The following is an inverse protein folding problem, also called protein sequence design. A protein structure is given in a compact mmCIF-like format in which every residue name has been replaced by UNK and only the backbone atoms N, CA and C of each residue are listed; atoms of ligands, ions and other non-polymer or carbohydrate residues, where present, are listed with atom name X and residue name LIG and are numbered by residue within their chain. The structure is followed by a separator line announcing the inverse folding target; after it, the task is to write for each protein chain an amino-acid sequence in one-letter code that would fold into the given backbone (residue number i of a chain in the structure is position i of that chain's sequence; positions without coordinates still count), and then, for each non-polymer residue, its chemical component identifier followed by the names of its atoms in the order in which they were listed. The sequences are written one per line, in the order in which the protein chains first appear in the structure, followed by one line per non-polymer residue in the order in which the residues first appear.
data_IF_939559395282
#
_entry.id   IF_939559395282
#
_cell.length_a   1.000
_cell.length_b   1.000
_cell.length_c   1.000
_cell.angle_alpha   90.00
_cell.angle_beta   90.00
_cell.angle_gamma   90.00
#
_symmetry.space_group_name_H-M   'P 1'
#
loop_
_entity.id
_entity.type
_entity.pdbx_description
1 polymer ?
#
# COMPACT_ATOMS: atom_id res chain seq x y z
N UNK A 1 10.27 1.85 3.25
CA UNK A 1 9.86 1.04 1.88
C UNK A 1 9.07 1.06 1.62
N UNK A 2 7.52 0.17 2.68
CA UNK A 2 6.25 0.32 2.04
C UNK A 2 5.74 1.40 1.29
N UNK A 3 6.01 2.80 1.32
CA UNK A 3 5.65 3.76 0.67
C UNK A 3 6.30 3.60 -0.93
N UNK A 4 7.51 3.18 -1.17
CA UNK A 4 7.97 2.76 -2.40
C UNK A 4 7.71 1.80 -2.86
N UNK A 5 7.17 0.96 -1.92
CA UNK A 5 6.38 -0.75 -2.67
C UNK A 5 5.42 -0.46 -3.46
N UNK A 6 4.28 1.06 -2.74
CA UNK A 6 3.04 0.83 -3.13
C UNK A 6 3.29 1.78 -4.39
N UNK A 7 4.31 2.55 -4.36
CA UNK A 7 4.15 3.58 -5.45
C UNK A 7 4.39 2.84 -7.18
N UNK A 8 4.84 1.42 -6.62
CA UNK A 8 5.46 0.60 -7.70
C UNK A 8 3.84 -0.13 -8.39
N UNK A 9 3.23 -0.44 -7.08
CA UNK A 9 1.93 -1.20 -7.51
C UNK A 9 0.31 -0.66 -7.27
N UNK A 10 0.43 0.05 -6.89
CA UNK A 10 -1.27 1.10 -6.45
C UNK A 10 -0.96 2.25 -7.16
N UNK A 11 -2.37 2.18 -8.37
CA UNK A 11 -1.99 3.33 -9.24
C UNK A 11 -2.72 4.29 -8.48
N UNK A 12 -3.82 4.85 -7.58
CA UNK A 12 -3.68 5.47 -7.01
C UNK A 12 -2.62 6.42 -5.71
N UNK A 13 -1.85 5.61 -5.81
CA UNK A 13 -0.89 6.16 -4.45
C UNK A 13 0.23 6.96 -5.23
N UNK A 14 0.35 8.21 -4.97
CA UNK A 14 1.49 8.80 -5.20
C UNK A 14 2.94 9.20 -4.34
N UNK A 15 3.86 8.50 -4.71
CA UNK A 15 4.79 8.90 -3.57
C UNK A 15 5.45 10.24 -3.55
N UNK A 16 5.30 11.11 -4.90
CA UNK A 16 5.61 12.30 -4.71
C UNK A 16 4.91 13.41 -4.03
N UNK A 17 3.53 13.25 -3.61
CA UNK A 17 2.65 13.50 -2.97
C UNK A 17 2.69 13.76 -1.24
N UNK A 18 3.40 12.53 -0.93
CA UNK A 18 3.86 11.79 0.75
C UNK A 18 4.52 12.88 1.63
N UNK A 19 3.85 13.13 2.48
CA UNK A 19 4.96 13.99 3.38
C UNK A 19 5.34 13.13 4.52
N UNK A 20 6.85 13.08 4.47
CA UNK A 20 7.27 11.96 6.25
C UNK A 20 7.76 13.49 7.32
N UNK A 21 7.59 14.59 7.09
CA UNK A 21 8.17 15.54 8.31
C UNK A 21 6.92 15.54 9.08
N UNK A 22 7.26 15.57 10.58
CA UNK A 22 6.64 15.50 12.15
C UNK A 22 7.11 17.20 12.24
N UNK A 23 5.98 17.40 12.01
CA UNK A 23 5.84 19.38 12.77
C UNK A 23 5.62 19.26 13.78
N UNK A 24 5.99 20.10 14.68
CA UNK A 24 5.27 20.58 16.56
C UNK A 24 4.31 20.20 16.63
N UNK A 25 3.60 20.70 15.68
CA UNK A 25 1.99 20.64 15.87
C UNK A 25 1.27 19.12 15.40
N UNK A 26 2.00 18.39 15.33
CA UNK A 26 1.64 17.32 14.99
C UNK A 26 1.50 16.30 16.33
N UNK A 27 3.28 16.65 17.08
CA UNK A 27 4.01 15.24 18.06
C UNK A 27 3.04 15.04 18.62
N UNK A 28 1.83 15.04 19.25
CA UNK A 28 0.94 14.56 19.80
C UNK A 28 -0.10 13.98 18.85
N UNK A 29 0.06 13.86 17.59
CA UNK A 29 -0.86 12.62 16.67
C UNK A 29 -0.36 11.43 16.86
N UNK A 30 -1.68 10.55 16.95
CA UNK A 30 -1.06 9.00 17.17
C UNK A 30 -0.46 8.57 16.21
N UNK A 31 -0.57 8.58 15.08
CA UNK A 31 0.97 8.16 14.30
C UNK A 31 2.55 8.52 14.75
N UNK A 32 2.46 9.55 15.55
CA UNK A 32 3.77 9.57 15.92
C UNK A 32 4.16 9.39 17.41
N UNK A 33 3.29 9.38 18.41
CA UNK A 33 3.50 8.38 19.50
C UNK A 33 3.55 7.31 19.60
N UNK A 34 2.59 6.63 18.19
CA UNK A 34 3.03 4.72 18.11
C UNK A 34 4.70 4.73 17.55
N UNK A 35 4.87 5.78 16.87
CA UNK A 35 6.51 5.25 16.14
C UNK A 35 7.15 6.05 17.31
N UNK A 36 7.37 6.99 18.31
CA UNK A 36 8.61 7.51 18.98
C UNK A 36 8.31 6.85 20.26
N UNK A 37 7.11 6.73 20.97
CA UNK A 37 7.00 5.99 22.41
C UNK A 37 6.56 4.68 22.29
N UNK A 38 6.05 4.35 21.75
CA UNK A 38 5.93 2.61 21.24
C UNK A 38 7.04 2.19 20.28
N UNK A 39 7.53 2.67 19.98
CA UNK A 39 8.73 2.11 18.90
C UNK A 39 7.80 1.33 17.87
N UNK A 40 7.28 1.48 16.92
CA UNK A 40 6.49 1.38 15.90
C UNK A 40 6.96 1.77 14.78
N UNK A 41 8.37 1.12 14.28
CA UNK A 41 9.26 2.11 12.95
C UNK A 41 8.61 2.48 11.83
N UNK A 42 6.70 1.67 11.73
CA UNK A 42 6.21 1.91 10.00
C UNK A 42 4.91 2.52 10.36
N UNK A 43 5.05 3.60 11.46
CA UNK A 43 3.86 4.16 11.46
C UNK A 43 3.48 5.38 10.65
N UNK A 44 2.48 5.13 9.82
CA UNK A 44 1.80 6.10 8.54
C UNK A 44 0.35 6.17 8.92
N UNK A 45 -0.16 7.79 8.13
CA UNK A 45 -1.41 7.62 8.03
C UNK A 45 -1.08 7.58 6.44
N UNK A 46 -2.46 6.92 5.96
CA UNK A 46 -2.91 7.05 4.24
C UNK A 46 -3.90 7.76 4.05
N UNK A 47 -3.55 8.99 3.37
CA UNK A 47 -5.20 9.89 2.79
C UNK A 47 -5.27 9.62 1.84
N UNK A 48 -6.88 9.74 1.04
CA UNK A 48 -7.50 9.44 -0.03
C UNK A 48 -7.39 11.29 -0.18
N UNK A 49 -7.52 11.80 -1.73
CA UNK A 49 -7.89 12.71 -2.30
C UNK A 49 -9.10 13.15 -2.33
N UNK A 50 -10.11 14.00 -1.88
CA UNK A 50 -11.41 14.73 -2.33
C UNK A 50 -11.93 14.50 -3.53
N UNK A 51 -10.69 15.47 -4.50
CA UNK A 51 -10.76 16.12 -5.55
C UNK A 51 -10.44 15.23 -6.88
N UNK A 52 -10.10 13.85 -6.41
CA UNK A 52 -9.73 12.79 -7.25
C UNK A 52 -8.39 12.87 -7.79
N UNK A 53 -7.82 12.21 -8.59
CA UNK A 53 -6.19 11.94 -9.21
C UNK A 53 -6.36 13.25 -10.13
N UNK A 54 -5.29 13.28 -10.29
CA UNK A 54 -4.93 14.59 -11.47
C UNK A 54 -3.70 13.62 -12.31
N UNK A 55 -3.03 12.63 -12.02
CA UNK A 55 -1.97 11.87 -12.83
C UNK A 55 -2.41 10.35 -12.62
N UNK A 56 -1.74 9.87 -13.44
CA UNK A 56 -1.95 8.24 -13.72
C UNK A 56 -3.17 7.69 -14.47
N UNK A 57 -3.40 6.45 -14.20
CA UNK A 57 -4.50 5.57 -14.68
C UNK A 57 -6.33 6.05 -14.26
N UNK A 58 -6.10 6.91 -12.80
CA UNK A 58 -7.65 7.32 -12.37
C UNK A 58 -7.74 9.14 -12.89
N UNK A 59 -6.19 9.49 -13.77
CA UNK A 59 -6.32 10.74 -14.18
C UNK A 59 -7.55 11.64 -14.52
N UNK A 60 -8.22 12.39 -13.85
CA UNK A 60 -9.64 13.46 -13.67
C UNK A 60 -11.05 12.17 -13.35
N UNK A 61 -11.18 11.08 -12.93
CA UNK A 61 -11.76 10.48 -11.96
C UNK A 61 -11.51 10.79 -10.57
N UNK A 62 -12.67 10.31 -9.77
CA UNK A 62 -13.41 10.88 -8.64
C UNK A 62 -12.65 9.12 -8.00
N UNK A 63 -12.22 9.66 -6.74
CA UNK A 63 -11.85 8.21 -6.06
C UNK A 63 -13.19 7.85 -5.21
N UNK A 64 -13.78 6.65 -6.09
CA UNK A 64 -15.05 5.54 -5.74
C UNK A 64 -14.56 4.46 -5.08
N UNK A 65 -15.60 3.82 -4.49
CA UNK A 65 -15.53 2.59 -3.36
C UNK A 65 -14.80 1.87 -4.04
N UNK A 66 -14.44 1.69 -5.13
CA UNK A 66 -13.81 0.55 -6.44
C UNK A 66 -12.01 1.23 -5.70
N UNK A 67 -11.73 2.46 -6.44
CA UNK A 67 -10.50 2.52 -6.10
C UNK A 67 -9.95 2.26 -4.63
N UNK A 68 -10.83 2.59 -3.80
CA UNK A 68 -10.55 2.38 -2.35
C UNK A 68 -10.31 1.30 -2.18
N UNK A 69 -10.81 0.02 -2.27
CA UNK A 69 -10.70 -1.48 -2.35
C UNK A 69 -9.60 -1.90 -2.92
N UNK A 70 -9.62 -1.39 -4.14
CA UNK A 70 -8.27 -1.41 -4.97
C UNK A 70 -6.94 -1.22 -4.53
N UNK A 71 -7.08 -0.02 -3.46
CA UNK A 71 -5.66 0.33 -2.86
C UNK A 71 -5.31 -0.10 -1.58
N UNK A 72 -6.74 -0.34 -0.74
CA UNK A 72 -7.10 -1.69 0.28
C UNK A 72 -6.02 -3.18 -0.28
N UNK A 73 -6.24 -3.65 -1.32
CA UNK A 73 -5.46 -4.80 -1.88
C UNK A 73 -4.44 -4.73 -1.97
N UNK A 74 -4.28 -3.88 -3.30
CA UNK A 74 -2.49 -3.18 -3.06
C UNK A 74 -1.96 -3.02 -1.88
N UNK A 75 -2.53 -2.31 -0.72
CA UNK A 75 -1.45 -2.72 0.60
C UNK A 75 -1.42 -3.76 0.87
N UNK A 76 -2.11 -4.92 1.58
CA UNK A 76 -2.04 -6.22 1.57
C UNK A 76 -0.91 -6.63 0.96
N UNK A 77 -0.81 -6.17 -0.79
CA UNK A 77 0.44 -6.99 -1.40
C UNK A 77 1.83 -6.50 -0.80
N UNK A 78 1.44 -4.98 -0.66
CA UNK A 78 2.54 -4.06 -0.39
C UNK A 78 3.46 -4.31 1.11
N UNK A 79 2.60 -5.02 1.90
CA UNK A 79 2.88 -5.44 3.44
C UNK A 79 3.54 -6.89 3.03
N UNK A 80 2.88 -8.07 2.40
CA UNK A 80 3.64 -9.16 1.74
C UNK A 80 4.88 -8.87 1.41
N UNK A 81 4.98 -8.41 0.54
CA UNK A 81 6.62 -7.69 -0.04
C UNK A 81 7.29 -7.37 0.75
N UNK A 82 6.89 -6.20 1.84
CA UNK A 82 7.70 -5.41 2.42
C UNK A 82 8.72 -6.73 3.93
N UNK A 83 7.65 -7.81 4.15
CA UNK A 83 7.65 -9.18 5.17
C UNK A 83 8.96 -9.72 4.47
N UNK A 84 9.02 -10.08 3.03
CA UNK A 84 9.90 -10.93 2.42
C UNK A 84 10.83 -10.34 1.86
N UNK A 85 11.11 -8.96 2.01
CA UNK A 85 12.44 -8.00 1.71
C UNK A 85 13.24 -7.69 3.26
N UNK A 86 12.67 -8.34 4.27
CA UNK A 86 13.08 -7.76 5.89
C UNK A 86 13.23 -9.29 6.27
N UNK A 87 12.80 -10.35 5.71
CA UNK A 87 13.51 -11.80 5.91
C UNK A 87 13.62 -12.78 4.63
N UNK A 88 15.05 -12.41 4.34
CA UNK A 88 15.38 -13.55 3.05
C UNK A 88 15.44 -14.67 3.04
N UNK A 89 15.20 -15.01 4.65
CA UNK A 89 15.39 -16.81 4.62
C UNK A 89 14.59 -17.64 4.47
N UNK A 90 13.24 -16.53 4.97
CA UNK A 90 11.86 -17.54 4.77
C UNK A 90 11.20 -17.81 2.92
N UNK A 91 12.44 -18.67 2.40
CA UNK A 91 11.52 -18.76 1.17
C UNK A 91 11.25 -20.26 1.81
N UNK A 92 9.71 -20.16 1.78
CA UNK A 92 8.71 -21.33 1.38
C UNK A 92 6.82 -21.46 1.34
N UNK A 93 6.81 -19.69 1.95
CA UNK A 93 5.45 -19.38 1.67
C UNK A 93 4.67 -19.32 0.39
N UNK A 94 4.29 -19.51 -0.81
CA UNK A 94 3.28 -18.81 -1.93
C UNK A 94 2.91 -17.77 -1.44
N UNK A 95 2.83 -16.82 -2.25
CA UNK A 95 1.78 -15.96 -2.40
C UNK A 95 0.85 -16.05 -2.44
N UNK A 96 -0.59 -15.23 -1.22
CA UNK A 96 -1.69 -14.90 -1.91
C UNK A 96 -1.82 -14.65 -3.48
N UNK A 97 -1.25 -13.67 -4.05
CA UNK A 97 -1.13 -13.52 -5.26
C UNK A 97 -0.94 -14.55 -6.38
N UNK A 98 0.08 -15.44 -6.17
CA UNK A 98 0.52 -16.74 -7.17
C UNK A 98 -0.59 -17.50 -7.10
N UNK A 99 -1.05 -17.95 -5.91
CA UNK A 99 -2.16 -19.02 -5.78
C UNK A 99 -3.51 -18.04 -6.46
N UNK A 100 -3.70 -17.11 -6.54
CA UNK A 100 -4.49 -16.63 -7.22
C UNK A 100 -4.48 -16.13 -8.79
N UNK A 101 -3.27 -15.89 -9.08
CA UNK A 101 -2.82 -15.73 -10.33
C UNK A 101 -2.81 -17.34 -11.28
N UNK A 102 -2.66 -18.22 -10.27
CA UNK A 102 -2.52 -19.44 -10.76
C UNK A 102 -4.02 -19.96 -10.73
N UNK A 103 -4.85 -19.41 -9.77
CA UNK A 103 -6.56 -20.11 -9.67
C UNK A 103 -7.03 -19.36 -10.93
N UNK A 104 -6.62 -18.04 -11.36
CA UNK A 104 -6.95 -17.58 -12.25
C UNK A 104 -6.47 -17.99 -13.98
N UNK A 105 -5.44 -18.24 -13.91
CA UNK A 105 -4.60 -19.04 -14.43
C UNK A 105 -5.40 -20.24 -15.27
N UNK A 106 -6.05 -21.82 -13.56
CA UNK A 106 -6.16 -22.36 -13.82
C UNK A 106 -7.80 -22.26 -14.50
N UNK A 107 -8.47 -21.15 -14.08
CA UNK A 107 -9.87 -21.18 -14.48
C UNK A 107 -9.69 -21.12 -16.20
N UNK A 108 -9.13 -20.08 -16.84
CA UNK A 108 -8.68 -20.01 -18.26
C UNK A 108 -8.44 -21.34 -18.91
N UNK A 109 -8.47 -22.53 -17.81
CA UNK A 109 -7.79 -23.79 -18.75
C UNK A 109 -8.98 -24.56 -19.02
N UNK A 110 -10.25 -24.41 -18.82
CA UNK A 110 -11.67 -25.15 -18.74
C UNK A 110 -11.88 -24.43 -20.31
N UNK A 111 -12.20 -24.98 -21.22
CA UNK A 111 -12.73 -25.18 -22.53
C UNK A 111 -13.89 -23.95 -22.39
#
# INVERSE_FOLDING_TARGET
ALPKILSQIAPAFCMGSCSFVVEKSKESTARVVVWREIGVQRSYTMESTLCGCDQGKYKGLQIGTRELEEMGAKFCVGLLRLKRMASPLEYNLPSLLDIENELIESSCKVT
#
